data_IF_411269514331
#
_entry.id   IF_411269514331
#
_cell.length_a   1.000
_cell.length_b   1.000
_cell.length_c   1.000
_cell.angle_alpha   90.00
_cell.angle_beta   90.00
_cell.angle_gamma   90.00
#
_symmetry.space_group_name_H-M   'P 1'
#
loop_
_entity.id
_entity.type
_entity.pdbx_description
1 polymer ?
#
# COMPACT_ATOMS: atom_id res chain seq x y z
N UNK A 1 6.98 -11.19 7.97
CA UNK A 1 5.90 -10.30 7.54
C UNK A 1 6.11 -10.37 5.83
N UNK A 2 5.11 -10.33 5.09
CA UNK A 2 5.05 -9.92 3.51
C UNK A 2 5.95 -8.74 3.20
N UNK A 3 6.44 -9.03 2.07
CA UNK A 3 6.82 -7.37 1.72
C UNK A 3 5.72 -6.77 0.99
N UNK A 4 5.48 -5.51 0.80
CA UNK A 4 4.47 -4.96 -0.13
C UNK A 4 4.61 -5.20 -1.35
N UNK A 5 6.00 -5.38 -1.94
CA UNK A 5 5.59 -6.27 -3.50
C UNK A 5 4.82 -7.58 -3.48
N UNK A 6 4.93 -8.36 -2.51
CA UNK A 6 4.39 -9.30 -2.36
C UNK A 6 3.15 -9.91 -2.25
N UNK A 7 1.98 -8.23 -1.72
CA UNK A 7 0.60 -8.87 -1.52
C UNK A 7 0.26 -8.32 -2.22
N UNK A 8 -1.10 -8.91 -2.55
CA UNK A 8 -1.91 -8.05 -4.04
C UNK A 8 -2.54 -6.87 -4.07
N UNK A 9 -3.16 -6.61 -5.35
CA UNK A 9 -3.59 -5.17 -5.37
C UNK A 9 -5.08 -5.50 -4.86
N UNK A 10 -5.58 -4.61 -3.80
CA UNK A 10 -7.21 -5.21 -2.91
C UNK A 10 -6.58 -5.91 -1.76
N UNK A 11 -5.82 -5.84 -1.55
CA UNK A 11 -5.13 -6.59 0.26
C UNK A 11 -5.01 -5.53 0.82
N UNK A 12 -5.95 -5.56 2.19
CA UNK A 12 -5.66 -4.71 3.49
C UNK A 12 -4.40 -5.15 3.83
N UNK A 13 -3.65 -4.20 4.40
CA UNK A 13 -2.35 -4.34 5.35
C UNK A 13 -2.39 -3.26 6.16
N UNK A 14 -1.19 -3.14 7.69
CA UNK A 14 -0.95 -2.57 8.13
C UNK A 14 0.68 -1.95 7.95
N UNK A 15 0.94 -0.65 8.13
CA UNK A 15 2.10 -0.06 7.81
C UNK A 15 2.11 0.95 8.91
N UNK A 16 3.24 1.25 9.42
CA UNK A 16 3.49 2.48 10.68
C UNK A 16 2.12 2.64 11.65
N UNK A 17 1.03 1.52 11.76
CA UNK A 17 0.00 1.08 12.58
C UNK A 17 -1.39 1.68 12.17
N UNK A 18 -1.33 2.24 10.39
CA UNK A 18 -2.55 2.64 9.79
C UNK A 18 -2.30 1.17 8.95
N UNK A 19 -3.98 1.47 8.38
CA UNK A 19 -4.95 -0.10 7.84
C UNK A 19 -4.70 0.94 6.40
N UNK A 20 -4.24 0.25 5.72
CA UNK A 20 -3.95 0.41 4.41
C UNK A 20 -4.63 -0.61 2.99
N UNK A 21 -5.09 -0.04 1.80
CA UNK A 21 -5.44 -0.96 0.99
C UNK A 21 -4.52 -0.63 0.01
N UNK A 22 -3.54 -1.83 -0.95
CA UNK A 22 -3.13 -2.11 -2.09
C UNK A 22 -3.76 -1.63 -3.12
N UNK A 23 -3.28 -0.25 -4.18
CA UNK A 23 -3.82 0.06 -5.02
C UNK A 23 -3.17 -0.63 -6.57
N UNK A 24 -3.04 -0.47 -7.53
CA UNK A 24 -2.46 -0.56 -8.48
C UNK A 24 -1.73 0.80 -9.15
N UNK A 25 -0.35 0.61 -9.27
CA UNK A 25 0.45 1.89 -9.50
C UNK A 25 0.35 2.67 -10.03
N UNK A 26 0.21 3.82 -9.70
CA UNK A 26 -0.23 5.39 -10.34
C UNK A 26 0.96 5.80 -10.43
N UNK A 27 1.29 6.29 -11.67
CA UNK A 27 2.77 6.72 -11.84
C UNK A 27 2.49 8.38 -12.21
N UNK A 28 3.11 8.76 -11.24
CA UNK A 28 3.22 10.45 -11.48
C UNK A 28 4.35 10.80 -11.48
N UNK A 29 4.58 11.23 -12.97
CA UNK A 29 5.85 11.80 -14.12
C UNK A 29 6.87 10.66 -13.96
N UNK A 30 7.79 10.90 -13.63
CA UNK A 30 9.18 9.81 -13.93
C UNK A 30 9.88 8.89 -12.70
N UNK A 31 9.14 9.60 -11.27
CA UNK A 31 9.65 9.10 -10.31
C UNK A 31 8.56 9.06 -8.79
N UNK A 32 7.50 9.12 -9.25
CA UNK A 32 6.97 9.19 -8.35
C UNK A 32 5.50 8.13 -8.54
N UNK A 33 5.34 6.97 -7.50
CA UNK A 33 4.19 6.34 -8.06
C UNK A 33 3.73 6.09 -6.33
N UNK A 34 1.93 6.15 -6.71
CA UNK A 34 0.89 5.84 -5.56
C UNK A 34 1.07 4.67 -5.72
N UNK A 35 0.44 3.22 -4.55
CA UNK A 35 0.42 1.94 -4.84
C UNK A 35 -0.65 1.83 -3.53
N UNK A 36 -0.53 2.63 -2.35
CA UNK A 36 -1.56 1.96 -1.66
C UNK A 36 -2.22 3.35 -1.18
N UNK A 37 -3.51 3.12 -0.58
CA UNK A 37 -4.55 4.11 0.25
C UNK A 37 -4.71 4.15 1.78
N UNK A 38 -4.85 4.85 2.39
CA UNK A 38 -5.64 4.64 4.20
C UNK A 38 -6.94 3.97 3.86
N UNK A 39 -6.92 3.35 4.57
CA UNK A 39 -8.85 2.84 4.62
C UNK A 39 -9.54 3.84 5.21
N UNK A 40 -9.06 4.21 6.41
CA UNK A 40 -10.11 5.31 6.93
C UNK A 40 -10.01 6.78 5.72
N UNK A 41 -9.42 7.26 4.78
CA UNK A 41 -9.61 8.60 3.84
C UNK A 41 -8.73 7.44 2.46
N UNK A 42 -9.77 7.36 1.70
CA UNK A 42 -9.50 6.61 0.11
C UNK A 42 -8.91 7.75 -0.56
N UNK A 43 -9.18 8.43 -0.30
CA UNK A 43 -8.16 9.69 -1.07
C UNK A 43 -6.71 10.21 -0.76
N UNK A 44 -6.36 9.80 0.16
CA UNK A 44 -5.33 9.89 1.02
C UNK A 44 -4.25 8.55 -0.07
N UNK A 45 -3.89 8.99 -1.02
CA UNK A 45 -2.95 7.88 -1.50
C UNK A 45 -1.51 8.31 -1.35
N UNK A 46 -0.87 6.90 -0.93
CA UNK A 46 0.53 6.76 -0.99
C UNK A 46 1.24 6.05 -1.24
N UNK A 47 2.68 6.69 -1.08
CA UNK A 47 4.07 5.54 -1.90
C UNK A 47 4.58 4.73 -1.18
N UNK A 48 4.09 3.37 -1.03
CA UNK A 48 4.97 2.24 -0.06
C UNK A 48 6.33 2.01 -0.98
N UNK A 49 7.74 1.55 -0.69
CA UNK A 49 8.43 1.14 -1.07
C UNK A 49 8.63 -0.15 -1.54
N UNK A 50 8.58 -1.27 -2.54
CA UNK A 50 8.40 -1.93 -2.75
C UNK A 50 8.93 -3.12 -1.80
N UNK A 51 9.99 -2.90 -0.90
CA UNK A 51 10.80 -3.87 -0.11
C UNK A 51 10.37 -3.61 1.38
N UNK A 52 9.53 -2.98 1.48
CA UNK A 52 9.19 -2.84 2.73
C UNK A 52 8.01 -3.79 3.25
N UNK A 53 8.51 -4.21 4.57
CA UNK A 53 7.28 -5.06 5.14
C UNK A 53 6.09 -4.55 6.26
N UNK A 54 5.26 -5.75 5.59
CA UNK A 54 3.83 -5.10 5.94
C UNK A 54 3.28 -6.03 6.84
N UNK A 55 1.97 -6.10 7.54
CA UNK A 55 1.85 -6.70 8.23
C UNK A 55 -0.42 -7.02 7.40
N UNK A 56 -0.08 -8.14 7.15
CA UNK A 56 -1.44 -8.20 5.87
C UNK A 56 -2.82 -9.01 7.05
N UNK A 57 -4.12 -8.06 6.86
CA UNK A 57 -5.44 -8.02 7.45
C UNK A 57 -6.08 -9.58 6.86
N UNK A 58 -5.74 -10.41 7.46
CA UNK A 58 -6.48 -11.75 6.66
C UNK A 58 -8.56 -10.85 7.24
N UNK A 59 -9.03 -11.16 6.33
CA UNK A 59 -10.67 -11.49 6.23
C UNK A 59 -11.03 -12.94 6.80
#
# INVERSE_FOLDING_TARGET
MPRFVDIAVGTKFIHNGQEHTKIADERINCCKVNNAVLSNNPGQKVMIVPVTEVEVVQE
#
